data_IF_758060725405
#
_entry.id   IF_758060725405
#
_cell.length_a   1.000
_cell.length_b   1.000
_cell.length_c   1.000
_cell.angle_alpha   90.00
_cell.angle_beta   90.00
_cell.angle_gamma   90.00
#
_symmetry.space_group_name_H-M   'P 1'
#
loop_
_entity.id
_entity.type
_entity.pdbx_description
1 polymer ?
#
# COMPACT_ATOMS: atom_id res chain seq x y z
N UNK A 1 23.19 6.51 -29.27
CA UNK A 1 22.76 5.72 -28.40
C UNK A 1 21.82 6.80 -27.20
N UNK A 2 20.65 6.58 -27.34
CA UNK A 2 19.63 7.14 -26.71
C UNK A 2 19.61 7.07 -25.38
N UNK A 3 20.05 7.77 -24.48
CA UNK A 3 20.17 7.24 -23.25
C UNK A 3 18.80 7.76 -22.39
N UNK A 4 17.85 6.83 -21.77
CA UNK A 4 16.59 7.39 -21.42
C UNK A 4 16.97 7.64 -19.77
N UNK A 5 16.57 9.13 -19.69
CA UNK A 5 16.83 9.67 -18.13
C UNK A 5 16.13 8.70 -17.32
N UNK A 6 15.06 8.08 -17.81
CA UNK A 6 14.35 7.80 -16.70
C UNK A 6 14.72 6.23 -16.04
N UNK A 7 14.80 6.40 -14.60
CA UNK A 7 15.46 5.10 -14.04
C UNK A 7 14.62 3.57 -14.19
N UNK A 8 15.48 3.15 -14.01
CA UNK A 8 14.90 1.89 -14.13
C UNK A 8 13.54 1.15 -12.91
N UNK A 9 12.65 0.39 -13.53
CA UNK A 9 11.49 0.20 -12.89
C UNK A 9 11.74 0.06 -11.57
N UNK A 10 12.38 -1.51 -10.92
CA UNK A 10 12.96 -1.02 -9.62
C UNK A 10 13.10 0.22 -8.66
N UNK A 11 14.32 0.52 -9.08
CA UNK A 11 14.92 1.97 -8.93
C UNK A 11 13.73 3.23 -8.84
N UNK A 12 12.78 3.12 -9.31
CA UNK A 12 11.46 4.21 -9.57
C UNK A 12 10.37 3.65 -8.37
N UNK A 13 10.14 2.73 -8.11
CA UNK A 13 9.61 2.05 -7.32
C UNK A 13 9.99 2.23 -5.60
N UNK A 14 11.34 2.10 -5.58
CA UNK A 14 11.93 2.00 -4.45
C UNK A 14 11.88 3.69 -3.96
N UNK A 15 12.26 4.98 -4.98
CA UNK A 15 12.17 5.69 -4.66
C UNK A 15 10.45 6.09 -4.41
N UNK A 16 9.76 5.74 -4.81
CA UNK A 16 8.34 5.83 -4.81
C UNK A 16 7.96 5.60 -2.91
N UNK A 17 8.51 4.57 -2.98
CA UNK A 17 8.44 3.89 -1.27
C UNK A 17 9.08 4.39 -0.32
N UNK A 18 10.41 4.73 -0.79
CA UNK A 18 11.11 5.85 -0.16
C UNK A 18 10.30 7.16 0.64
N UNK A 19 9.74 7.95 -0.69
CA UNK A 19 9.04 8.98 -0.51
C UNK A 19 7.35 8.80 0.28
N UNK A 20 7.16 7.73 0.33
CA UNK A 20 5.85 7.31 1.56
C UNK A 20 6.16 7.26 2.39
N UNK A 21 7.24 6.61 2.80
CA UNK A 21 7.87 6.54 4.32
C UNK A 21 8.36 7.93 4.82
N UNK A 22 8.83 8.65 3.86
CA UNK A 22 9.37 9.90 4.56
C UNK A 22 8.07 10.91 5.06
N UNK A 23 7.04 10.73 4.37
CA UNK A 23 5.82 11.74 4.66
C UNK A 23 5.04 11.12 5.50
N UNK A 24 5.06 9.65 6.14
CA UNK A 24 4.93 9.13 7.33
C UNK A 24 5.55 9.08 8.66
N UNK A 25 7.14 9.31 8.61
CA UNK A 25 8.00 8.85 9.55
C UNK A 25 8.34 10.72 9.79
N UNK A 26 8.26 11.52 9.01
CA UNK A 26 8.49 13.13 9.63
C UNK A 26 7.27 13.86 10.24
N UNK A 27 6.07 12.97 10.13
CA UNK A 27 4.60 13.24 10.60
C UNK A 27 4.27 12.33 11.67
N UNK A 28 5.06 11.10 12.34
CA UNK A 28 4.93 10.91 13.93
C UNK A 28 5.54 11.90 14.65
N UNK A 29 5.06 11.28 16.02
CA UNK A 29 5.07 12.38 17.63
C UNK A 29 6.26 12.08 17.63
N UNK A 30 7.38 13.07 18.37
CA UNK A 30 8.35 12.52 19.17
C UNK A 30 8.15 12.01 20.55
N UNK A 31 7.26 10.65 20.42
CA UNK A 31 7.55 10.48 21.95
C UNK A 31 8.12 8.82 22.03
N UNK A 32 7.60 8.01 23.08
CA UNK A 32 8.63 6.65 23.31
C UNK A 32 7.89 5.76 22.20
N UNK A 33 7.54 6.11 20.78
CA UNK A 33 7.28 4.47 19.91
C UNK A 33 8.35 4.06 19.77
N UNK A 34 8.11 2.60 19.86
CA UNK A 34 9.38 1.64 18.77
C UNK A 34 8.72 1.52 17.44
N UNK A 35 7.83 1.57 17.06
CA UNK A 35 7.06 0.75 15.85
C UNK A 35 6.06 1.39 15.27
N UNK A 36 5.96 1.78 13.94
CA UNK A 36 4.58 2.26 13.68
C UNK A 36 4.15 1.16 12.54
N UNK A 37 3.14 0.89 12.40
CA UNK A 37 2.40 -0.59 11.43
C UNK A 37 1.31 0.09 10.85
N UNK A 38 1.58 0.35 9.51
CA UNK A 38 0.39 0.56 8.31
C UNK A 38 -0.41 -0.55 7.63
N UNK A 39 -1.45 -0.50 7.32
CA UNK A 39 -2.34 -1.62 6.50
C UNK A 39 -2.91 -0.50 5.84
N UNK A 40 -2.80 -0.72 4.33
CA UNK A 40 -3.58 -0.09 3.50
C UNK A 40 -4.37 -0.96 2.44
N UNK A 41 -5.59 -0.84 2.13
CA UNK A 41 -6.20 -1.79 1.83
C UNK A 41 -7.17 -1.15 0.22
N UNK A 42 -6.89 -1.33 -0.84
CA UNK A 42 -7.92 -0.66 -2.14
C UNK A 42 -8.05 -1.48 -2.94
N UNK A 43 -9.26 -1.76 -3.14
CA UNK A 43 -10.22 -1.81 -4.70
C UNK A 43 -10.54 -1.31 -5.24
N UNK A 44 -10.86 -0.97 -6.48
CA UNK A 44 -11.18 0.15 -7.33
C UNK A 44 -11.40 1.61 -6.70
N UNK A 45 -12.87 2.19 -5.97
CA UNK A 45 -12.54 3.56 -5.74
C UNK A 45 -12.87 3.08 -3.84
N UNK A 46 -12.74 2.21 -3.62
CA UNK A 46 -12.72 1.97 -1.90
C UNK A 46 -11.37 1.55 -1.28
N UNK A 47 -10.91 2.35 -0.18
CA UNK A 47 -9.46 2.12 0.03
C UNK A 47 -9.71 2.20 1.82
N UNK A 48 -9.19 1.75 2.89
CA UNK A 48 -8.97 1.99 3.48
C UNK A 48 -7.52 1.57 4.73
N UNK A 49 -7.51 2.48 5.64
CA UNK A 49 -5.90 2.40 6.25
C UNK A 49 -6.43 1.86 7.39
N UNK A 50 -5.25 1.73 8.15
CA UNK A 50 -5.57 1.17 9.77
C UNK A 50 -4.01 1.28 10.18
N UNK A 51 -3.63 2.25 10.87
CA UNK A 51 -2.35 2.94 11.46
C UNK A 51 -2.10 2.59 12.86
N UNK A 52 -1.21 2.07 13.27
CA UNK A 52 -0.73 2.02 15.04
C UNK A 52 0.33 2.18 15.58
N UNK A 53 0.74 2.66 16.31
CA UNK A 53 2.03 3.44 16.81
C UNK A 53 2.34 1.87 18.19
N UNK A 54 3.48 1.10 17.97
CA UNK A 54 3.52 0.56 19.51
C UNK A 54 4.46 1.36 20.01
N UNK A 55 4.26 1.50 21.30
CA UNK A 55 5.07 1.88 22.50
C UNK A 55 6.29 1.26 23.07
N UNK A 56 7.23 1.55 23.81
CA UNK A 56 8.15 0.74 24.32
C UNK A 56 7.46 -0.09 25.48
N UNK A 57 6.51 0.63 26.26
CA UNK A 57 5.94 -0.50 27.39
C UNK A 57 4.89 -1.80 26.57
N UNK A 58 4.98 -1.68 25.43
CA UNK A 58 4.26 -2.61 24.51
C UNK A 58 2.76 -2.02 24.64
N UNK A 59 2.15 -1.07 24.90
CA UNK A 59 1.14 -0.70 24.31
C UNK A 59 0.57 -0.20 22.92
N UNK A 60 -0.56 -0.14 22.60
CA UNK A 60 -0.56 0.33 21.11
C UNK A 60 -1.89 1.43 20.79
N UNK A 61 -1.24 2.37 20.25
CA UNK A 61 -2.20 3.47 20.03
C UNK A 61 -2.67 3.57 18.46
N UNK A 62 -4.37 3.68 18.03
CA UNK A 62 -4.39 4.04 16.87
C UNK A 62 -4.20 5.57 16.42
N UNK A 63 -3.47 5.36 15.18
CA UNK A 63 -3.37 6.66 14.26
C UNK A 63 -3.65 7.28 13.23
N UNK A 64 -4.10 8.30 12.35
CA UNK A 64 -4.18 8.57 11.10
C UNK A 64 -3.43 9.48 10.83
N UNK A 65 -2.92 8.00 9.59
CA UNK A 65 -1.71 8.97 8.79
C UNK A 65 -2.48 10.43 7.71
N UNK A 66 -1.14 11.01 7.86
CA UNK A 66 -1.33 12.04 6.72
C UNK A 66 -2.15 11.96 5.67
N UNK A 67 -2.86 12.74 4.96
CA UNK A 67 -3.18 12.66 3.55
C UNK A 67 -2.02 12.35 2.16
N UNK A 68 -1.11 12.88 2.63
CA UNK A 68 0.25 12.81 1.88
C UNK A 68 0.71 11.35 1.43
N UNK A 69 0.72 10.87 2.72
CA UNK A 69 1.17 9.38 2.94
C UNK A 69 0.19 8.50 1.81
N UNK A 70 -1.16 9.11 2.01
CA UNK A 70 -2.16 8.08 1.93
C UNK A 70 -1.81 8.52 -0.06
N UNK A 71 -1.76 9.51 -0.37
CA UNK A 71 -1.52 9.91 -1.95
C UNK A 71 -0.26 9.24 -2.26
N UNK A 72 0.72 8.98 -1.66
CA UNK A 72 1.99 8.66 -2.15
C UNK A 72 1.65 6.56 -2.19
N UNK A 73 1.15 6.32 -1.19
CA UNK A 73 0.60 5.09 -1.54
C UNK A 73 -0.46 4.48 -2.65
N UNK A 74 -1.37 5.20 -3.08
CA UNK A 74 -2.15 5.53 -4.37
C UNK A 74 -1.30 5.73 -5.46
N UNK A 75 -0.20 6.46 -5.82
CA UNK A 75 0.58 6.60 -6.65
C UNK A 75 1.66 5.72 -6.59
N UNK A 76 2.32 4.81 -5.65
CA UNK A 76 3.06 3.90 -5.72
C UNK A 76 1.99 2.23 -6.23
N UNK A 77 1.04 2.93 -5.74
CA UNK A 77 0.03 1.11 -6.49
C UNK A 77 -0.05 1.56 -8.24
N UNK A 78 -1.02 2.63 -8.32
CA UNK A 78 -0.67 3.05 -9.79
C UNK A 78 0.65 2.58 -10.86
N UNK A 79 1.94 3.00 -9.77
CA UNK A 79 2.94 2.52 -10.62
C UNK A 79 3.48 0.87 -10.97
N UNK A 80 3.17 0.86 -9.59
CA UNK A 80 3.55 -1.00 -9.72
C UNK A 80 2.42 -1.64 -10.61
N UNK A 81 0.96 -1.52 -10.81
CA UNK A 81 0.29 -1.90 -11.71
C UNK A 81 0.33 -1.54 -13.17
N UNK A 82 1.31 -1.11 -13.45
CA UNK A 82 2.38 -0.61 -14.68
C UNK A 82 3.02 -2.13 -15.28
N UNK A 83 2.79 -3.12 -14.65
CA UNK A 83 3.62 -4.20 -15.07
C UNK A 83 2.74 -4.54 -15.52
N UNK A 84 0.96 -4.34 -15.28
CA UNK A 84 0.27 -5.62 -16.10
C UNK A 84 -0.40 -6.49 -15.82
N UNK A 85 0.03 -6.80 -14.19
CA UNK A 85 -0.49 -7.85 -13.80
C UNK A 85 -1.73 -7.40 -12.00
N UNK A 86 -2.21 -6.12 -13.16
CA UNK A 86 -3.10 -6.17 -11.71
C UNK A 86 -2.35 -5.08 -10.88
N UNK A 87 -3.23 -4.85 -10.04
CA UNK A 87 -2.75 -3.65 -9.14
C UNK A 87 -3.02 -4.76 -7.49
N UNK A 88 -1.85 -4.07 -6.71
CA UNK A 88 -1.71 -5.05 -5.08
C UNK A 88 -3.03 -4.51 -4.47
N UNK A 89 -3.52 -5.42 -3.97
CA UNK A 89 -4.68 -4.90 -2.59
C UNK A 89 -4.50 -4.82 -1.35
N UNK A 90 -3.00 -4.99 -0.98
CA UNK A 90 -3.31 -4.60 0.54
C UNK A 90 -1.44 -4.12 0.35
N UNK A 91 -1.08 -3.17 1.02
CA UNK A 91 0.20 -2.72 1.50
C UNK A 91 0.42 -3.09 3.35
N UNK A 92 1.70 -3.46 3.78
CA UNK A 92 1.96 -3.12 4.82
C UNK A 92 2.99 -2.67 4.84
N UNK A 93 3.51 -1.46 5.48
CA UNK A 93 4.63 -0.77 5.82
C UNK A 93 4.86 -0.81 7.59
N UNK A 94 5.69 -1.45 8.19
CA UNK A 94 6.31 -1.23 9.51
C UNK A 94 7.96 -0.17 9.16
N UNK A 95 6.90 0.86 10.14
CA UNK A 95 8.66 1.58 10.21
C UNK A 95 9.18 1.68 12.11
N UNK A 96 10.52 1.46 11.92
CA UNK A 96 10.78 1.80 13.39
C UNK A 96 11.42 2.93 13.70
N UNK A 97 11.22 3.39 14.71
CA UNK A 97 11.89 4.79 15.47
C UNK A 97 13.07 5.06 14.61
N UNK A 98 13.80 3.86 14.64
CA UNK A 98 15.06 4.26 14.15
C UNK A 98 15.64 4.79 12.81
N UNK A 99 14.21 4.61 12.04
CA UNK A 99 13.79 4.81 10.46
C UNK A 99 13.90 3.78 9.48
N UNK A 100 14.62 2.73 9.95
CA UNK A 100 14.30 1.34 9.31
C UNK A 100 12.91 0.97 8.72
N UNK A 101 12.70 0.51 7.91
CA UNK A 101 11.20 0.33 7.27
C UNK A 101 11.08 -1.19 6.42
N UNK A 102 10.36 -1.34 6.38
CA UNK A 102 9.84 -2.85 5.53
C UNK A 102 8.33 -2.87 4.87
N UNK A 103 8.65 -3.25 3.92
CA UNK A 103 7.16 -2.78 2.95
C UNK A 103 6.71 -4.70 2.59
N UNK A 104 5.38 -5.13 2.72
CA UNK A 104 5.07 -5.91 2.45
C UNK A 104 3.49 -5.75 1.52
N UNK A 105 3.58 -6.39 0.20
CA UNK A 105 2.38 -6.34 -0.78
C UNK A 105 1.73 -7.53 -0.65
N UNK A 106 0.43 -7.72 -1.09
CA UNK A 106 0.07 -8.29 -1.57
C UNK A 106 -1.11 -8.00 -2.61
N UNK A 107 -1.23 -8.93 -3.44
CA UNK A 107 -1.42 -9.00 -4.76
C UNK A 107 -2.68 -9.97 -4.99
N UNK A 108 -2.64 -11.12 -4.06
CA UNK A 108 -3.19 -12.56 -4.83
C UNK A 108 -4.47 -12.64 -2.99
N UNK A 109 -3.86 -12.64 -2.25
CA UNK A 109 -5.23 -13.15 -0.61
C UNK A 109 -6.09 -11.83 -0.93
N UNK A 110 -6.84 -12.29 -0.13
CA UNK A 110 -8.02 -11.43 0.57
C UNK A 110 -7.54 -10.45 1.34
N UNK A 111 -7.51 -9.18 1.07
CA UNK A 111 -6.86 -7.76 1.91
C UNK A 111 -7.53 -7.86 3.65
N UNK A 112 -6.94 -7.42 4.21
CA UNK A 112 -7.69 -7.57 5.73
C UNK A 112 -8.33 -6.10 5.89
N UNK A 113 -9.34 -6.12 5.03
CA UNK A 113 -10.58 -5.06 5.50
C UNK A 113 -11.00 -5.13 7.36
N UNK A 114 -10.89 -4.13 7.60
CA UNK A 114 -12.02 -3.95 8.68
C UNK A 114 -13.11 -4.32 8.08
N UNK A 115 -13.67 -3.01 7.56
CA UNK A 115 -14.90 -2.79 6.25
C UNK A 115 -14.70 -3.10 5.30
N UNK A 116 -14.92 -4.64 4.64
CA UNK A 116 -14.70 -5.40 3.83
C UNK A 116 -15.72 -4.11 2.70
N UNK A 117 -15.72 -4.32 1.68
CA UNK A 117 -16.00 -3.44 -0.03
C UNK A 117 -16.74 -4.28 -0.30
N UNK A 118 -18.19 -3.84 -1.21
CA UNK A 118 -18.94 -4.72 -1.94
C UNK A 118 -17.84 -5.71 -2.94
N UNK A 119 -18.84 -6.81 -3.79
CA UNK A 119 -17.91 -7.00 -4.99
C UNK A 119 -17.78 -6.42 -6.11
N UNK A 120 -17.96 -5.45 -6.02
CA UNK A 120 -18.22 -4.73 -7.02
C UNK A 120 -17.14 -3.53 -7.24
N UNK A 121 -16.52 -3.31 -5.95
CA UNK A 121 -14.89 -2.84 -5.90
C UNK A 121 -13.82 -3.43 -6.89
N UNK A 122 -13.84 -4.90 -6.26
CA UNK A 122 -13.06 -5.62 -6.63
C UNK A 122 -12.82 -5.61 -8.24
N UNK A 123 -14.29 -5.88 -8.97
CA UNK A 123 -15.12 -5.88 -10.64
C UNK A 123 -14.31 -4.20 -11.23
N UNK A 124 -14.42 -3.28 -10.07
CA UNK A 124 -13.94 -1.90 -10.73
C UNK A 124 -12.52 -1.74 -10.79
N UNK A 125 -11.96 -2.58 -9.84
CA UNK A 125 -10.26 -2.66 -9.69
C UNK A 125 -9.86 -3.42 -10.59
N UNK A 126 -10.63 -4.51 -11.47
CA UNK A 126 -9.73 -5.77 -12.24
C UNK A 126 -10.08 -4.48 -13.87
N UNK A 127 -11.35 -3.75 -13.95
CA UNK A 127 -11.27 -3.22 -15.35
C UNK A 127 -9.79 -1.78 -14.99
N UNK A 128 -9.84 -1.30 -14.36
CA UNK A 128 -8.97 -0.20 -14.29
C UNK A 128 -7.63 -1.09 -14.44
N UNK A 129 -6.96 -2.12 -13.64
CA UNK A 129 -5.92 -2.78 -13.79
C UNK A 129 -6.31 -4.13 -13.49
N UNK A 130 -5.98 -4.45 -15.38
CA UNK A 130 -6.50 -5.82 -16.11
C UNK A 130 -5.41 -7.16 -15.28
N UNK A 131 -5.81 -8.20 -14.87
CA UNK A 131 -4.87 -9.04 -14.74
C UNK A 131 -4.87 -10.47 -16.09
N UNK A 132 -3.84 -10.83 -16.00
CA UNK A 132 -4.54 -12.33 -16.82
C UNK A 132 -5.33 -13.18 -16.07
N UNK A 133 -6.13 -13.93 -17.54
CA UNK A 133 -6.92 -14.63 -16.41
C UNK A 133 -6.39 -15.39 -15.62
N UNK A 134 -5.27 -16.41 -15.90
CA UNK A 134 -4.36 -16.97 -14.70
C UNK A 134 -4.44 -16.25 -13.58
N UNK A 135 -3.96 -15.08 -13.50
CA UNK A 135 -3.49 -14.17 -12.36
C UNK A 135 -4.31 -13.34 -11.42
N UNK A 136 -6.02 -14.35 -11.97
CA UNK A 136 -6.94 -14.04 -11.20
C UNK A 136 -7.46 -14.68 -10.22
N UNK A 137 -6.96 -14.12 -8.39
CA UNK A 137 -7.45 -15.56 -7.68
C UNK A 137 -8.72 -15.86 -7.74
N UNK A 138 -8.87 -17.33 -7.63
CA UNK A 138 -10.75 -18.00 -7.37
C UNK A 138 -11.31 -17.40 -6.62
N UNK A 139 -11.29 -16.70 -5.84
CA UNK A 139 -12.04 -15.88 -4.42
C UNK A 139 -12.11 -14.89 -5.26
N UNK A 140 -11.64 -13.86 -6.35
CA UNK A 140 -11.22 -12.79 -6.81
C UNK A 140 -12.98 -12.66 -7.22
N UNK A 141 -13.97 -11.47 -7.64
CA UNK A 141 -15.44 -11.00 -7.81
C UNK A 141 -14.59 -10.71 -9.37
N UNK A 142 -16.05 -11.74 -9.62
CA UNK A 142 -15.91 -10.90 -11.66
C UNK A 142 -16.94 -10.40 -11.70
N UNK A 143 -17.20 -9.90 -12.82
CA UNK A 143 -18.41 -9.48 -13.50
C UNK A 143 -18.78 -10.27 -14.16
N UNK A 144 -19.99 -10.59 -14.02
CA UNK A 144 -21.07 -11.74 -15.37
C UNK A 144 -21.28 -11.75 -16.44
#
# INVERSE_FOLDING_TARGET
VTMTDEPPFLVKQGQLQEEAVKWLYYNLPESDWKAADITFCKAGPVGESVAELTYKDGHVEPFAPPREFVNALMDLRDFMATLGKGAWLSAHLTVNKSGDYRWNFNHDERPPWRVPPTDEAYVLDLQKYPRPPEAIPAWYPRAN
#
